data_IF_195427826310
#
_entry.id   IF_195427826310
#
_cell.length_a   1.000
_cell.length_b   1.000
_cell.length_c   1.000
_cell.angle_alpha   90.00
_cell.angle_beta   90.00
_cell.angle_gamma   90.00
#
_symmetry.space_group_name_H-M   'P 1'
#
loop_
_entity.id
_entity.type
_entity.pdbx_description
1 polymer ?
#
# COMPACT_ATOMS: atom_id res chain seq x y z
N UNK A 1 -15.06 -5.13 -8.75
CA UNK A 1 -13.83 -5.06 -7.46
C UNK A 1 -13.75 -4.27 -6.33
N UNK A 2 -14.26 -3.15 -5.82
CA UNK A 2 -14.19 -2.16 -5.14
C UNK A 2 -15.20 -2.79 -3.88
N UNK A 3 -15.98 -3.44 -4.55
CA UNK A 3 -17.00 -3.88 -3.17
C UNK A 3 -16.65 -4.92 -2.44
N UNK A 4 -15.94 -5.79 -3.34
CA UNK A 4 -15.18 -6.91 -2.79
C UNK A 4 -13.97 -6.83 -1.85
N UNK A 5 -13.47 -5.31 -2.43
CA UNK A 5 -11.96 -5.02 -1.01
C UNK A 5 -12.68 -4.32 0.23
N UNK A 6 -13.98 -3.76 0.08
CA UNK A 6 -14.58 -3.21 1.13
C UNK A 6 -15.00 -4.40 1.92
N UNK A 7 -15.83 -5.81 1.67
CA UNK A 7 -16.33 -6.80 2.17
C UNK A 7 -14.87 -7.53 2.68
N UNK A 8 -13.27 -7.66 1.89
CA UNK A 8 -12.39 -8.33 2.46
C UNK A 8 -11.87 -7.70 3.54
N UNK A 9 -11.67 -5.72 3.40
CA UNK A 9 -11.26 -5.13 4.02
C UNK A 9 -11.95 -5.82 5.66
N UNK A 10 -13.32 -5.24 5.91
CA UNK A 10 -14.41 -5.67 7.07
C UNK A 10 -14.13 -7.42 7.44
N UNK A 11 -13.61 -8.19 6.64
CA UNK A 11 -13.39 -9.77 6.72
C UNK A 11 -12.05 -9.32 8.11
N UNK A 12 -11.37 -8.55 7.68
CA UNK A 12 -9.56 -8.47 7.71
C UNK A 12 -10.13 -7.63 9.33
N UNK A 13 -10.81 -6.82 9.21
CA UNK A 13 -10.54 -5.99 10.57
C UNK A 13 -11.74 -6.91 11.76
N UNK A 14 -12.39 -7.53 11.23
CA UNK A 14 -13.30 -8.46 12.26
C UNK A 14 -12.44 -9.55 12.59
N UNK A 15 -11.67 -10.04 11.82
CA UNK A 15 -10.75 -10.78 12.30
C UNK A 15 -9.54 -10.16 13.42
N UNK A 16 -9.26 -9.46 13.06
CA UNK A 16 -8.19 -8.34 14.38
C UNK A 16 -9.07 -8.05 15.52
N UNK A 17 -9.93 -8.49 15.58
CA UNK A 17 -11.32 -8.79 16.94
C UNK A 17 -11.55 -6.45 17.18
N UNK A 18 -11.20 -5.65 15.82
CA UNK A 18 -11.53 -4.00 15.96
C UNK A 18 -12.85 -3.88 15.94
N UNK A 19 -13.73 -3.57 16.98
CA UNK A 19 -15.31 -3.09 17.28
C UNK A 19 -15.80 -2.63 16.28
N UNK A 20 -15.14 -1.48 15.91
CA UNK A 20 -15.74 -0.64 14.71
C UNK A 20 -15.29 -1.07 12.66
N UNK A 21 -15.35 -2.36 12.75
CA UNK A 21 -14.48 -3.54 11.72
C UNK A 21 -15.44 -2.66 10.27
N UNK A 22 -16.62 -2.82 10.30
CA UNK A 22 -18.15 -2.21 9.70
C UNK A 22 -18.34 -1.18 9.28
N UNK A 23 -18.42 0.03 10.24
CA UNK A 23 -17.71 1.39 9.71
C UNK A 23 -16.75 1.91 9.15
N UNK A 24 -15.61 1.01 9.36
CA UNK A 24 -14.19 1.26 8.79
C UNK A 24 -14.28 1.03 7.50
N UNK A 25 -14.94 -0.43 7.36
CA UNK A 25 -14.84 -0.68 5.77
C UNK A 25 -16.42 0.21 4.89
N UNK A 26 -17.28 0.50 5.36
CA UNK A 26 -18.55 1.61 4.85
C UNK A 26 -17.50 2.76 4.94
N UNK A 27 -16.41 3.24 5.60
CA UNK A 27 -16.01 4.47 5.01
C UNK A 27 -14.76 4.21 4.16
N UNK A 28 -14.30 3.01 4.40
CA UNK A 28 -13.56 2.90 3.13
C UNK A 28 -14.47 3.16 1.89
N UNK A 29 -15.57 2.17 1.40
CA UNK A 29 -16.27 1.86 0.56
C UNK A 29 -16.45 2.98 -0.05
N UNK A 30 -16.79 4.65 0.86
CA UNK A 30 -17.31 5.46 -0.13
C UNK A 30 -16.45 6.56 0.16
N UNK A 31 -14.92 6.47 -0.01
CA UNK A 31 -14.25 7.58 0.58
C UNK A 31 -13.87 8.14 -0.55
N UNK A 32 -14.02 9.51 -0.80
CA UNK A 32 -13.38 10.30 -2.17
C UNK A 32 -12.38 10.15 -3.00
N UNK A 33 -11.19 9.60 -1.33
CA UNK A 33 -9.90 9.20 -2.17
C UNK A 33 -9.90 8.16 -3.30
N UNK A 34 -10.89 6.74 -3.41
CA UNK A 34 -11.26 5.79 -4.43
C UNK A 34 -11.70 5.91 -5.41
N UNK A 35 -12.12 7.27 -5.19
CA UNK A 35 -13.22 8.02 -6.57
C UNK A 35 -12.48 7.43 -8.01
N UNK A 36 -11.12 7.95 -8.32
CA UNK A 36 -10.13 7.88 -9.05
C UNK A 36 -9.93 6.29 -9.69
N UNK A 37 -9.24 5.39 -8.65
CA UNK A 37 -9.40 4.40 -8.54
C UNK A 37 -10.59 3.36 -9.52
N UNK A 38 -11.59 3.89 -8.78
CA UNK A 38 -12.99 3.14 -9.38
C UNK A 38 -13.56 3.71 -10.62
N UNK A 39 -13.54 4.74 -10.92
CA UNK A 39 -14.12 5.10 -11.87
C UNK A 39 -13.23 4.93 -13.29
N UNK A 40 -11.67 5.21 -13.16
CA UNK A 40 -10.84 5.02 -14.16
C UNK A 40 -10.53 3.77 -14.56
N UNK A 41 -10.62 3.58 -15.63
CA UNK A 41 -10.57 2.10 -16.43
C UNK A 41 -8.82 1.56 -16.05
N UNK A 42 -8.21 2.34 -16.78
CA UNK A 42 -6.71 2.15 -16.62
C UNK A 42 -5.91 1.82 -15.06
N UNK A 43 -6.83 2.53 -13.88
CA UNK A 43 -6.35 2.57 -12.78
C UNK A 43 -6.96 0.83 -11.68
N UNK A 44 -7.73 0.36 -12.22
CA UNK A 44 -8.18 -0.98 -12.38
C UNK A 44 -7.22 -1.73 -11.21
N UNK A 45 -6.06 -1.29 -11.86
CA UNK A 45 -4.71 -2.30 -11.32
C UNK A 45 -4.51 -2.08 -9.93
N UNK A 46 -5.00 -0.69 -9.23
CA UNK A 46 -5.19 -0.69 -7.79
C UNK A 46 -6.14 -1.18 -7.02
N UNK A 47 -7.30 -1.53 -7.62
CA UNK A 47 -8.63 -2.29 -6.72
C UNK A 47 -8.23 -3.83 -7.39
N UNK A 48 -7.61 -4.18 -8.13
CA UNK A 48 -7.27 -5.66 -8.10
C UNK A 48 -6.43 -5.86 -7.33
N UNK A 49 -5.51 -5.07 -7.31
CA UNK A 49 -3.90 -5.59 -6.19
C UNK A 49 -4.37 -5.19 -4.99
N UNK A 50 -5.78 -4.55 -4.35
CA UNK A 50 -6.19 -4.21 -3.63
C UNK A 50 -7.06 -5.17 -2.62
N UNK A 51 -7.81 -5.92 -3.94
CA UNK A 51 -8.43 -6.74 -3.44
C UNK A 51 -7.54 -8.28 -3.15
N UNK A 52 -6.55 -8.74 -3.68
CA UNK A 52 -5.70 -9.76 -3.51
C UNK A 52 -5.00 -9.18 -2.39
N UNK A 53 -3.84 -8.27 -2.45
CA UNK A 53 -3.42 -7.85 -0.74
C UNK A 53 -4.48 -8.16 0.53
N UNK A 54 -5.88 -7.97 0.45
CA UNK A 54 -6.17 -8.12 1.50
C UNK A 54 -6.93 -9.47 1.56
N UNK A 55 -6.86 -10.06 0.19
CA UNK A 55 -6.97 -12.01 0.52
C UNK A 55 -5.72 -12.23 0.86
N UNK A 56 -4.88 -11.80 0.95
CA UNK A 56 -3.78 -12.66 1.40
C UNK A 56 -3.71 -12.35 2.64
N UNK A 57 -3.57 -11.07 3.19
CA UNK A 57 -3.84 -10.67 4.42
C UNK A 57 -5.13 -11.24 5.58
N UNK A 58 -6.22 -11.75 4.63
CA UNK A 58 -6.92 -13.03 5.00
C UNK A 58 -6.45 -14.38 5.61
N UNK A 59 -6.25 -14.63 4.22
CA UNK A 59 -5.41 -15.77 4.46
C UNK A 59 -4.19 -16.13 5.37
N UNK A 60 -3.46 -14.87 5.27
CA UNK A 60 -2.64 -15.24 6.73
C UNK A 60 -3.07 -15.18 7.57
N UNK A 61 -4.13 -14.04 8.27
CA UNK A 61 -4.44 -14.11 9.75
C UNK A 61 -5.48 -15.87 10.33
N UNK A 62 -5.65 -16.16 8.73
CA UNK A 62 -6.47 -17.81 8.97
C UNK A 62 -5.57 -18.82 9.02
N UNK A 63 -3.99 -18.53 9.43
CA UNK A 63 -3.16 -19.34 9.72
C UNK A 63 -2.52 -20.06 7.99
N UNK A 64 -3.45 -19.85 6.36
CA UNK A 64 -2.93 -20.65 5.31
C UNK A 64 -1.58 -19.60 4.79
N UNK A 65 -0.29 -19.81 5.36
CA UNK A 65 0.47 -19.38 4.90
C UNK A 65 1.07 -19.19 2.83
N UNK A 66 0.29 -20.49 2.64
CA UNK A 66 0.63 -20.90 0.52
C UNK A 66 0.00 -19.63 0.64
N UNK A 67 -1.45 -20.13 0.86
CA UNK A 67 -2.78 -19.12 -0.27
C UNK A 67 -2.32 -17.53 0.12
N UNK A 68 -1.81 -17.17 1.18
CA UNK A 68 -1.13 -15.86 1.65
C UNK A 68 -0.34 -15.43 0.74
N UNK A 69 1.13 -16.22 0.07
CA UNK A 69 1.66 -16.02 -0.80
C UNK A 69 1.32 -16.16 -1.96
N UNK A 70 0.15 -17.05 -2.32
CA UNK A 70 -0.10 -17.32 -3.48
C UNK A 70 -0.46 -15.60 -4.19
N UNK A 71 -1.76 -15.31 -3.22
CA UNK A 71 -2.68 -14.11 -3.60
C UNK A 71 -1.57 -13.24 -3.23
N UNK A 72 -0.27 -12.88 -2.66
CA UNK A 72 0.50 -11.48 -2.60
C UNK A 72 0.90 -11.86 -3.66
N UNK A 73 1.90 -13.01 -4.12
CA UNK A 73 2.56 -13.00 -5.96
C UNK A 73 1.37 -11.70 -6.67
N UNK A 74 0.07 -12.95 -6.73
CA UNK A 74 -0.62 -11.92 -7.54
C UNK A 74 -1.06 -10.63 -7.42
N UNK A 75 -1.22 -10.16 -5.95
CA UNK A 75 -0.97 -8.80 -6.00
C UNK A 75 0.32 -7.51 -6.90
N UNK A 76 1.25 -8.27 -6.34
CA UNK A 76 2.28 -7.54 -6.66
C UNK A 76 2.45 -7.81 -8.33
N UNK A 77 2.20 -8.63 -9.05
CA UNK A 77 1.92 -8.65 -10.64
C UNK A 77 1.15 -7.36 -10.83
N UNK A 78 -0.37 -7.37 -9.94
CA UNK A 78 -1.40 -6.50 -10.49
C UNK A 78 -0.69 -4.96 -10.33
N UNK A 79 0.16 -4.92 -9.33
CA UNK A 79 1.14 -3.69 -8.95
C UNK A 79 1.97 -3.86 -7.63
N UNK A 80 2.88 -3.33 -7.98
CA UNK A 80 4.45 -3.57 -7.23
C UNK A 80 4.20 -2.88 -5.78
N UNK A 81 3.17 -1.43 -5.79
CA UNK A 81 3.02 -1.29 -4.01
C UNK A 81 2.19 -1.76 -3.12
N UNK A 82 1.63 -3.47 -4.16
CA UNK A 82 1.56 -4.25 -2.36
C UNK A 82 2.97 -4.89 -1.79
N UNK A 83 4.24 -4.54 -2.54
CA UNK A 83 5.03 -4.81 -1.35
C UNK A 83 4.83 -4.24 -0.14
N UNK A 84 4.28 -3.25 0.19
CA UNK A 84 3.78 -2.77 1.70
C UNK A 84 3.41 -3.41 2.66
N UNK A 85 2.60 -5.14 1.95
CA UNK A 85 1.83 -6.12 2.68
C UNK A 85 2.79 -7.01 3.89
N UNK A 86 3.93 -7.63 3.48
CA UNK A 86 4.95 -7.67 4.47
C UNK A 86 5.08 -7.51 5.57
N UNK A 87 5.37 -5.82 5.53
CA UNK A 87 5.95 -5.26 7.08
C UNK A 87 4.25 -4.53 7.62
N UNK A 88 3.31 -4.51 6.93
CA UNK A 88 2.19 -4.21 7.29
C UNK A 88 1.35 -5.82 8.33
N UNK A 89 1.88 -7.07 7.43
CA UNK A 89 1.79 -8.15 8.65
C UNK A 89 2.76 -8.18 10.19
N UNK A 90 3.91 -7.80 9.99
CA UNK A 90 4.68 -7.93 10.77
C UNK A 90 4.37 -6.78 11.95
N UNK A 91 3.62 -5.75 11.81
CA UNK A 91 3.27 -4.88 12.28
C UNK A 91 1.89 -4.99 13.20
N UNK A 92 1.13 -5.96 12.42
CA UNK A 92 0.01 -6.48 13.08
C UNK A 92 -0.01 -7.39 13.78
N UNK A 93 1.16 -8.49 13.52
CA UNK A 93 1.77 -8.96 14.57
C UNK A 93 2.48 -8.18 15.94
N UNK A 94 3.38 -7.47 15.92
CA UNK A 94 3.34 -6.73 16.52
C UNK A 94 1.88 -6.22 17.71
N UNK A 95 1.51 -5.49 17.36
CA UNK A 95 0.24 -4.58 18.06
C UNK A 95 -0.52 -5.58 18.67
N UNK A 96 -0.75 -7.11 18.30
CA UNK A 96 -1.61 -8.48 18.78
C UNK A 96 -0.45 -8.88 19.61
N UNK A 97 0.95 -9.14 19.88
CA UNK A 97 1.67 -9.66 21.00
C UNK A 97 2.32 -8.96 21.74
N UNK A 98 2.88 -7.48 21.32
CA UNK A 98 3.34 -6.54 21.61
C UNK A 98 5.01 -6.98 21.85
N UNK A 99 5.10 -7.79 20.63
CA UNK A 99 6.74 -8.34 20.64
C UNK A 99 6.92 -9.26 19.23
N UNK A 100 7.62 -8.83 18.56
CA UNK A 100 7.78 -9.38 17.60
C UNK A 100 8.74 -11.01 17.43
N UNK A 101 8.76 -12.13 17.14
CA UNK A 101 9.23 -13.15 17.13
C UNK A 101 9.81 -13.39 16.00
N UNK A 102 10.99 -14.04 15.96
CA UNK A 102 11.51 -13.86 14.34
C UNK A 102 11.29 -15.62 13.85
N UNK A 103 10.92 -16.44 14.54
CA UNK A 103 10.78 -17.84 14.28
C UNK A 103 9.43 -17.93 13.89
N UNK A 104 8.41 -17.06 14.31
CA UNK A 104 6.98 -17.11 14.32
C UNK A 104 6.52 -16.04 13.45
N UNK A 105 7.12 -14.93 13.33
CA UNK A 105 6.33 -13.97 12.67
C UNK A 105 7.22 -13.33 11.47
N UNK A 106 8.44 -13.33 11.45
CA UNK A 106 9.38 -13.03 10.07
C UNK A 106 9.69 -13.88 9.45
N UNK A 107 10.55 -15.47 10.30
CA UNK A 107 10.95 -16.20 9.14
C UNK A 107 9.66 -16.56 8.20
N UNK A 108 8.35 -16.97 8.51
CA UNK A 108 7.20 -17.65 7.48
C UNK A 108 6.68 -15.77 6.33
N UNK A 109 7.19 -14.99 7.03
CA UNK A 109 7.35 -13.86 5.96
C UNK A 109 8.36 -13.27 4.94
N UNK A 110 9.36 -14.27 5.13
CA UNK A 110 10.66 -14.23 4.57
C UNK A 110 10.32 -14.64 3.32
N UNK A 111 9.41 -15.28 2.45
CA UNK A 111 9.01 -15.47 0.72
C UNK A 111 8.60 -14.34 0.40
N UNK A 112 7.65 -14.12 1.40
CA UNK A 112 6.68 -12.88 1.21
C UNK A 112 7.77 -11.23 0.45
N UNK A 113 8.84 -11.27 1.47
CA UNK A 113 10.00 -10.11 1.41
C UNK A 113 10.70 -10.51 0.19
N UNK A 114 11.02 -11.32 0.07
CA UNK A 114 12.13 -11.51 -1.38
C UNK A 114 11.19 -11.91 -2.05
N UNK A 115 10.18 -12.18 -2.57
CA UNK A 115 9.33 -11.59 -3.89
C UNK A 115 9.22 -10.57 -4.09
N UNK A 116 8.78 -9.44 -2.71
CA UNK A 116 9.07 -8.08 -2.71
C UNK A 116 9.96 -7.07 -3.15
N UNK A 117 11.15 -8.05 -3.14
CA UNK A 117 12.50 -7.26 -3.26
C UNK A 117 12.76 -7.74 -4.83
N UNK A 118 12.77 -8.64 -5.18
CA UNK A 118 12.98 -9.44 -6.59
C UNK A 118 12.31 -9.04 -7.88
N UNK A 119 10.38 -8.49 -6.95
CA UNK A 119 9.99 -8.20 -8.16
C UNK A 119 9.97 -6.70 -8.72
N UNK A 120 10.46 -6.01 -7.19
CA UNK A 120 10.72 -4.40 -7.09
C UNK A 120 11.68 -4.11 -7.71
N UNK A 121 12.63 -5.18 -7.67
CA UNK A 121 14.11 -4.65 -8.66
C UNK A 121 13.67 -4.56 -9.93
N UNK A 122 13.11 -6.08 -10.33
CA UNK A 122 12.72 -6.06 -11.81
C UNK A 122 11.73 -5.04 -12.37
N UNK A 123 11.01 -4.67 -11.36
CA UNK A 123 9.83 -2.87 -12.19
C UNK A 123 10.99 -1.85 -12.26
N UNK A 124 12.01 -1.92 -11.36
CA UNK A 124 12.86 -0.51 -11.55
C UNK A 124 13.55 -0.92 -12.75
N UNK A 125 14.43 -1.79 -12.73
CA UNK A 125 15.08 -1.96 -14.33
C UNK A 125 14.17 -1.64 -15.40
N UNK A 126 12.98 -2.35 -15.53
CA UNK A 126 12.16 -1.96 -16.64
C UNK A 126 11.68 -0.54 -16.85
N UNK A 127 11.76 -0.16 -15.76
CA UNK A 127 10.87 1.08 -15.64
C UNK A 127 12.39 2.65 -16.71
N UNK A 128 13.73 2.14 -15.98
CA UNK A 128 15.01 2.60 -16.29
C UNK A 128 15.23 2.60 -17.55
N UNK A 129 15.18 1.53 -18.52
CA UNK A 129 15.88 0.53 -18.75
C UNK A 129 14.55 0.37 -20.54
N UNK A 130 13.41 0.13 -20.38
CA UNK A 130 12.31 0.36 -21.36
C UNK A 130 11.51 1.45 -20.96
N UNK A 131 10.70 2.17 -20.55
CA UNK A 131 9.90 3.27 -19.92
C UNK A 131 10.95 4.40 -19.97
N UNK A 132 12.45 4.48 -19.77
CA UNK A 132 13.65 5.71 -20.39
C UNK A 132 12.61 6.97 -19.13
N UNK A 133 12.34 6.26 -18.10
CA UNK A 133 12.70 7.30 -17.15
C UNK A 133 14.07 8.05 -16.80
N UNK A 134 14.20 9.01 -17.95
CA UNK A 134 15.61 9.44 -17.85
C UNK A 134 14.93 11.06 -17.48
N UNK A 135 15.94 11.61 -16.69
CA UNK A 135 16.16 13.60 -17.47
C UNK A 135 15.62 13.91 -15.94
N UNK A 136 15.64 15.32 -16.09
CA UNK A 136 15.89 16.20 -14.62
C UNK A 136 15.04 16.01 -13.57
N UNK A 137 13.46 15.57 -14.52
CA UNK A 137 12.65 15.47 -12.93
C UNK A 137 12.49 14.12 -12.36
N UNK A 138 13.21 13.05 -12.86
CA UNK A 138 13.51 11.83 -12.20
C UNK A 138 15.01 11.75 -11.39
N UNK A 139 16.27 12.58 -11.52
CA UNK A 139 17.23 13.08 -11.18
C UNK A 139 17.15 13.56 -10.03
N UNK A 140 16.33 13.14 -8.77
CA UNK A 140 16.48 13.75 -7.58
C UNK A 140 17.34 12.87 -6.86
N UNK A 141 18.16 14.22 -6.11
CA UNK A 141 19.71 13.53 -5.32
C UNK A 141 18.61 12.67 -4.31
N UNK A 142 19.71 11.86 -3.58
CA UNK A 142 18.89 10.80 -2.35
C UNK A 142 18.55 11.83 -0.99
N UNK A 143 19.14 12.50 -1.18
CA UNK A 143 18.76 13.58 0.13
C UNK A 143 17.35 14.31 0.16
N UNK A 144 16.76 14.51 -1.53
CA UNK A 144 15.22 14.92 -1.70
C UNK A 144 14.78 13.48 -1.83
N UNK A 145 15.07 12.63 -2.33
CA UNK A 145 14.32 11.35 -1.96
C UNK A 145 13.88 10.95 -0.89
N UNK A 146 14.69 11.30 0.16
CA UNK A 146 14.23 11.09 1.54
C UNK A 146 13.64 12.14 2.11
N UNK A 147 13.58 13.02 1.43
CA UNK A 147 12.78 14.33 2.02
C UNK A 147 11.09 14.23 1.87
N UNK A 148 11.27 13.52 0.25
CA UNK A 148 9.61 13.03 -0.27
C UNK A 148 9.04 11.81 0.57
N UNK A 149 9.86 11.12 0.94
CA UNK A 149 9.69 9.77 1.31
C UNK A 149 9.02 10.06 2.92
N UNK A 150 9.91 10.94 3.82
CA UNK A 150 9.14 11.61 5.14
C UNK A 150 8.60 12.50 4.73
N UNK A 151 7.77 13.09 3.96
CA UNK A 151 6.36 13.71 3.21
C UNK A 151 5.18 13.29 3.43
N UNK A 152 5.52 12.09 2.27
CA UNK A 152 4.63 11.44 1.45
C UNK A 152 3.78 11.02 2.66
N UNK A 153 3.82 10.25 3.59
CA UNK A 153 3.06 9.80 4.63
C UNK A 153 2.25 10.96 5.14
N UNK A 154 2.18 11.93 5.93
CA UNK A 154 1.78 13.24 6.15
C UNK A 154 1.05 14.00 5.00
N UNK A 155 1.53 13.87 4.02
CA UNK A 155 0.12 14.50 2.69
C UNK A 155 -0.63 13.45 2.22
N UNK A 156 -0.65 11.92 2.30
CA UNK A 156 -1.39 11.02 2.06
C UNK A 156 -2.66 11.19 3.41
N UNK A 157 -2.20 11.36 4.18
CA UNK A 157 -3.10 11.23 5.73
C UNK A 157 -4.04 12.58 5.86
N UNK A 158 -3.52 13.15 5.45
CA UNK A 158 -3.89 14.91 5.55
C UNK A 158 -4.49 14.73 4.73
N UNK A 159 -4.64 14.17 3.04
CA UNK A 159 -5.90 13.73 1.90
C UNK A 159 -6.78 12.25 2.43
N UNK A 160 -6.02 12.14 3.36
CA UNK A 160 -7.46 10.67 3.60
C UNK A 160 -8.57 11.47 4.78
N UNK A 161 -7.82 12.22 5.35
CA UNK A 161 -8.51 13.08 7.12
C UNK A 161 -9.48 14.03 6.27
N UNK A 162 -9.04 15.20 5.26
CA UNK A 162 -9.61 16.21 4.58
C UNK A 162 -9.45 15.69 2.92
N UNK A 163 -10.56 15.40 2.49
CA UNK A 163 -10.12 14.90 0.96
C UNK A 163 -11.02 16.04 0.04
N UNK A 164 -10.35 17.12 0.21
CA UNK A 164 -10.18 18.21 -0.78
C UNK A 164 -9.13 18.40 -2.23
N UNK A 165 -9.29 19.26 -2.90
CA UNK A 165 -8.47 19.03 -3.63
C UNK A 165 -8.05 17.76 -4.02
N UNK A 166 -8.70 16.48 -4.65
CA UNK A 166 -7.55 15.64 -5.37
C UNK A 166 -7.77 15.94 -6.56
N UNK A 167 -6.31 15.87 -6.68
CA UNK A 167 -6.41 15.50 -8.38
C UNK A 167 -5.33 14.20 -8.71
N UNK A 168 -5.36 14.11 -9.73
CA UNK A 168 -4.72 12.76 -10.20
C UNK A 168 -2.94 12.81 -10.22
N UNK A 169 -2.68 13.85 -10.47
CA UNK A 169 -1.09 14.35 -10.64
C UNK A 169 -0.91 15.78 -9.79
N UNK A 170 -0.15 15.52 -8.26
CA UNK A 170 0.07 16.64 -8.11
C UNK A 170 1.44 17.18 -8.61
N UNK A 171 1.36 18.43 -8.95
CA UNK A 171 2.84 18.94 -9.42
C UNK A 171 3.94 18.68 -7.93
N UNK A 172 5.31 18.27 -8.22
CA UNK A 172 6.10 17.91 -7.34
C UNK A 172 6.70 19.45 -7.25
N UNK A 173 6.40 20.09 -6.48
CA UNK A 173 6.87 21.47 -6.10
C UNK A 173 7.40 21.41 -4.47
N UNK A 174 9.12 20.86 -4.94
CA UNK A 174 9.76 20.95 -3.67
C UNK A 174 10.09 21.92 -2.66
N UNK A 175 9.37 22.75 -2.86
CA UNK A 175 9.31 24.29 -2.18
C UNK A 175 8.14 25.05 -1.43
N UNK A 176 6.97 24.00 -2.39
CA UNK A 176 5.86 24.56 -1.59
C UNK A 176 5.26 24.00 -0.58
N UNK A 177 5.48 23.07 -0.09
CA UNK A 177 5.09 21.73 0.67
C UNK A 177 5.30 22.33 2.38
N UNK A 178 5.85 23.29 2.25
CA UNK A 178 6.09 23.50 3.95
C UNK A 178 4.73 24.49 4.47
N UNK A 179 4.11 23.74 5.30
CA UNK A 179 3.27 24.76 5.92
C UNK A 179 3.29 26.01 5.73
N UNK A 180 2.11 27.19 5.90
CA UNK A 180 3.08 29.13 6.00
C UNK A 180 3.10 29.03 7.23
N UNK A 181 3.80 27.91 8.44
CA UNK A 181 3.75 27.75 10.13
C UNK A 181 5.01 27.92 9.85
N UNK A 182 6.16 27.65 8.78
CA UNK A 182 7.34 27.56 8.65
C UNK A 182 8.24 27.85 7.29
N UNK A 183 7.52 28.95 7.03
CA UNK A 183 7.91 30.18 6.34
C UNK A 183 8.18 31.26 6.59
#
# INVERSE_FOLDING_TARGET
LHAIAALLLWRVLKKLGLPLACPAALLFAVHPVMAESVAWITERKNVLSMVLMLAAALCWLRGGRVSSFVFFLAALLAKVSAFVLPPALLLIAWWRHGRIDWRRDVLPLMPHFIAALVLGMLVMRLETHVVGAKGADFEATITQRLFIAGQAPWFYLGKLLWPFDLCSVYPVRWQSWLPPVFA
#
